data_IF_356436768042
#
_entry.id   IF_356436768042
#
_cell.length_a   1.000
_cell.length_b   1.000
_cell.length_c   1.000
_cell.angle_alpha   90.00
_cell.angle_beta   90.00
_cell.angle_gamma   90.00
#
_symmetry.space_group_name_H-M   'P 1'
#
loop_
_entity.id
_entity.type
_entity.pdbx_description
1 polymer ?
#
# COMPACT_ATOMS: atom_id res chain seq x y z
N UNK A 1 17.06 -2.63 -8.70
CA UNK A 1 16.17 -2.69 -7.84
C UNK A 1 15.12 -2.85 -8.49
N UNK A 2 14.02 -3.35 -7.83
CA UNK A 2 13.11 -4.69 -9.01
C UNK A 2 11.49 -4.57 -7.70
N UNK A 3 10.88 -5.16 -8.82
CA UNK A 3 9.54 -5.26 -8.06
C UNK A 3 9.75 -6.12 -6.75
N UNK A 4 9.15 -5.51 -5.44
CA UNK A 4 8.82 -6.31 -4.25
C UNK A 4 7.22 -6.83 -3.96
N UNK A 5 7.26 -8.01 -3.72
CA UNK A 5 5.47 -8.42 -3.58
C UNK A 5 5.47 -8.67 -2.00
N UNK A 6 4.52 -7.18 -1.90
CA UNK A 6 4.31 -7.58 0.02
C UNK A 6 2.94 -7.79 0.26
N UNK A 7 2.02 -7.99 1.24
CA UNK A 7 0.70 -7.91 1.90
C UNK A 7 0.79 -6.55 2.03
N UNK A 8 -0.42 -5.86 1.34
CA UNK A 8 -0.92 -4.30 1.51
C UNK A 8 -1.96 -4.93 2.90
N UNK A 9 -2.43 -3.66 3.92
CA UNK A 9 -3.63 -3.56 4.85
C UNK A 9 -3.63 -2.38 5.30
N UNK A 10 -5.32 -1.88 5.89
CA UNK A 10 -5.27 -0.51 6.24
C UNK A 10 -5.17 0.74 5.09
N UNK A 11 -6.16 0.26 3.68
CA UNK A 11 -5.88 0.78 2.89
C UNK A 11 -6.96 2.10 2.83
N UNK A 12 -6.37 3.06 2.32
CA UNK A 12 -7.28 4.41 2.71
C UNK A 12 -6.81 5.20 1.27
N UNK A 13 -7.73 6.64 1.33
CA UNK A 13 -7.54 7.38 0.19
C UNK A 13 -5.88 7.85 0.07
N UNK A 14 -5.93 8.29 1.46
CA UNK A 14 -4.29 8.97 1.59
C UNK A 14 -3.24 8.00 1.27
N UNK A 15 -3.69 6.64 1.44
CA UNK A 15 -2.20 5.79 1.71
C UNK A 15 -2.98 4.71 1.63
N UNK A 16 -1.27 3.06 2.55
CA UNK A 16 -1.56 2.10 2.48
C UNK A 16 -0.61 1.56 3.59
N UNK A 17 -1.14 0.71 4.52
CA UNK A 17 -0.03 0.18 5.08
C UNK A 17 0.38 -1.35 4.23
N UNK A 18 1.94 -1.80 3.78
CA UNK A 18 2.93 -2.40 3.84
C UNK A 18 3.43 -3.48 4.82
N UNK A 19 3.29 -5.08 5.19
CA UNK A 19 4.34 -5.42 5.75
C UNK A 19 5.77 -6.12 4.97
N UNK A 20 6.68 -5.94 5.19
CA UNK A 20 8.15 -6.34 4.59
C UNK A 20 9.14 -6.95 5.41
N UNK A 21 9.94 -7.41 4.77
CA UNK A 21 11.28 -8.23 5.06
C UNK A 21 12.34 -6.73 4.60
N UNK A 22 12.01 -5.66 3.51
CA UNK A 22 12.91 -4.90 3.55
C UNK A 22 12.49 -3.48 4.13
N UNK A 23 13.71 -2.71 4.14
CA UNK A 23 13.67 -1.49 4.93
C UNK A 23 13.58 -0.57 3.46
N UNK A 24 12.49 0.60 3.61
CA UNK A 24 12.48 1.62 2.40
C UNK A 24 13.26 2.46 3.47
N UNK A 25 13.76 3.81 2.82
CA UNK A 25 14.07 5.38 3.54
C UNK A 25 12.72 5.98 3.64
N UNK A 26 12.76 6.42 5.05
CA UNK A 26 11.49 7.24 5.18
C UNK A 26 11.71 8.67 3.67
N UNK A 27 10.58 9.06 3.39
CA UNK A 27 10.44 9.65 2.12
C UNK A 27 10.95 9.61 0.54
N UNK A 28 11.22 7.88 0.84
CA UNK A 28 11.53 7.63 -0.18
C UNK A 28 10.57 6.97 -1.22
N UNK A 29 10.57 7.90 -2.99
CA UNK A 29 9.28 7.68 -3.79
C UNK A 29 8.93 6.35 -3.85
N UNK A 30 8.01 5.81 -3.67
CA UNK A 30 7.70 4.12 -3.95
C UNK A 30 6.81 4.26 -5.31
N UNK A 31 6.89 3.41 -6.82
CA UNK A 31 5.61 3.34 -7.27
C UNK A 31 5.15 1.98 -6.80
N UNK A 32 3.50 1.85 -6.26
CA UNK A 32 2.69 0.76 -5.63
C UNK A 32 2.03 0.12 -6.44
N UNK A 33 2.27 -0.71 -6.68
CA UNK A 33 1.23 -2.05 -7.80
C UNK A 33 0.35 -2.80 -7.05
N UNK A 34 -0.76 -2.32 -6.46
CA UNK A 34 -1.71 -3.19 -6.21
C UNK A 34 -2.82 -4.68 -6.72
N UNK A 35 -2.76 -5.27 -6.83
CA UNK A 35 -3.61 -6.75 -7.59
C UNK A 35 -4.25 -6.91 -6.37
N UNK A 36 -5.65 -7.12 -7.44
CA UNK A 36 -6.66 -7.83 -6.17
C UNK A 36 -7.77 -8.13 -7.39
N UNK A 37 -8.34 -9.40 -6.93
CA UNK A 37 -9.51 -10.37 -7.38
C UNK A 37 -11.04 -9.54 -8.46
N UNK A 38 -11.04 -8.46 -7.13
CA UNK A 38 -12.28 -7.55 -7.81
C UNK A 38 -11.82 -6.74 -8.34
N UNK A 39 -10.54 -6.44 -8.92
CA UNK A 39 -9.77 -5.28 -9.67
C UNK A 39 -8.59 -5.78 -10.79
N UNK A 40 -9.40 -6.56 -11.42
CA UNK A 40 -8.23 -7.35 -12.51
C UNK A 40 -7.43 -6.32 -13.30
N UNK A 41 -7.55 -5.19 -13.31
CA UNK A 41 -6.81 -4.04 -14.59
C UNK A 41 -5.41 -3.96 -12.96
N UNK A 42 -5.71 -4.32 -11.72
CA UNK A 42 -4.37 -3.70 -11.07
C UNK A 42 -4.87 -2.23 -10.65
N UNK A 43 -4.29 -1.80 -9.72
CA UNK A 43 -3.69 -0.26 -9.16
C UNK A 43 -2.42 0.05 -9.23
N UNK A 44 -2.53 1.22 -9.90
CA UNK A 44 -1.16 2.28 -9.29
C UNK A 44 -1.25 3.22 -8.74
N UNK A 45 -0.24 3.59 -7.79
CA UNK A 45 -0.22 4.63 -7.46
C UNK A 45 1.19 5.05 -7.01
N UNK A 46 1.51 6.47 -6.87
CA UNK A 46 3.16 6.81 -6.33
C UNK A 46 2.51 7.25 -5.22
N UNK A 47 3.81 6.79 -4.44
CA UNK A 47 3.58 7.21 -2.75
C UNK A 47 5.31 7.38 -2.06
N UNK A 48 5.11 7.85 -0.94
CA UNK A 48 6.29 8.09 0.02
C UNK A 48 6.23 7.79 1.05
N UNK A 49 7.23 7.23 1.48
CA UNK A 49 7.41 6.49 2.75
C UNK A 49 7.26 7.41 3.85
N UNK A 50 6.06 7.49 4.63
CA UNK A 50 5.54 8.10 5.76
C UNK A 50 6.22 7.48 7.20
N UNK A 51 5.85 6.52 7.20
CA UNK A 51 6.16 5.99 8.51
C UNK A 51 7.18 4.65 8.76
N UNK A 52 7.86 3.68 9.58
CA UNK A 52 8.33 2.44 9.74
C UNK A 52 8.07 2.38 11.47
N UNK A 53 7.77 1.23 11.50
CA UNK A 53 7.16 0.59 12.71
C UNK A 53 7.64 -0.82 12.62
N UNK A 54 8.53 -1.25 13.91
CA UNK A 54 8.98 -3.00 13.80
C UNK A 54 7.91 -3.75 14.25
N UNK A 55 7.79 -5.26 13.75
CA UNK A 55 6.59 -5.57 14.53
C UNK A 55 7.33 -6.99 15.37
N UNK A 56 6.16 -7.92 16.10
CA UNK A 56 6.74 -8.42 16.78
C UNK A 56 7.77 -9.47 16.27
N UNK A 57 7.98 -9.57 14.81
CA UNK A 57 8.99 -10.63 14.22
C UNK A 57 10.20 -9.63 13.52
N UNK A 58 11.10 -10.31 14.22
CA UNK A 58 12.52 -9.68 14.44
C UNK A 58 12.99 -9.27 12.83
N UNK A 59 12.34 -9.75 12.10
CA UNK A 59 13.16 -9.59 10.51
C UNK A 59 11.32 -8.98 9.71
N UNK A 60 10.87 -8.73 10.11
CA UNK A 60 9.41 -7.65 9.27
C UNK A 60 8.90 -6.14 10.18
N UNK A 61 8.94 -5.01 8.95
CA UNK A 61 8.35 -4.24 9.13
C UNK A 61 7.32 -3.52 8.76
N UNK A 62 6.14 -3.12 9.40
CA UNK A 62 5.08 -2.29 9.29
C UNK A 62 5.65 -0.87 8.46
N UNK A 63 5.44 -0.42 7.02
CA UNK A 63 5.58 0.68 6.77
C UNK A 63 4.46 1.27 5.99
N UNK A 64 4.59 2.40 6.33
CA UNK A 64 3.13 3.72 6.13
C UNK A 64 3.48 4.09 4.60
N UNK A 65 2.97 3.65 3.31
CA UNK A 65 2.91 4.43 2.47
C UNK A 65 1.73 5.90 1.87
N UNK A 66 2.18 7.24 2.22
CA UNK A 66 1.35 7.96 1.93
C UNK A 66 1.13 8.05 0.21
N UNK A 67 -0.15 8.32 -0.20
CA UNK A 67 -0.29 8.74 -1.31
C UNK A 67 0.01 9.88 -1.79
N UNK A 68 1.14 10.26 -2.73
CA UNK A 68 1.20 11.25 -3.47
C UNK A 68 0.53 11.84 -4.60
N UNK A 69 0.41 10.67 -5.56
CA UNK A 69 -0.24 10.79 -6.76
C UNK A 69 -1.42 9.74 -7.49
N UNK A 70 -2.08 9.61 -7.33
CA UNK A 70 -2.84 9.13 -7.78
C UNK A 70 -4.55 9.28 -8.69
N UNK A 71 -4.57 8.63 -9.96
CA UNK A 71 -5.28 9.23 -10.73
C UNK A 71 -6.96 8.82 -10.90
N UNK A 72 -7.78 9.58 -11.10
CA UNK A 72 -9.32 9.10 -10.91
C UNK A 72 -9.50 7.96 -10.68
N UNK A 73 -8.90 6.58 -11.77
CA UNK A 73 -9.57 5.73 -12.02
C UNK A 73 -8.79 4.52 -10.95
N UNK A 74 -7.56 5.05 -10.35
CA UNK A 74 -7.18 4.19 -9.13
C UNK A 74 -7.78 4.77 -8.45
N UNK A 75 -7.69 6.06 -7.67
CA UNK A 75 -8.82 6.48 -6.62
C UNK A 75 -10.26 5.87 -6.11
N UNK A 76 -10.63 5.73 -7.91
CA UNK A 76 -12.21 5.11 -7.71
C UNK A 76 -11.61 3.48 -7.47
N UNK A 77 -10.81 2.55 -8.00
CA UNK A 77 -10.97 1.34 -7.41
C UNK A 77 -10.22 1.38 -6.10
N UNK A 78 -9.47 2.10 -5.26
CA UNK A 78 -9.28 1.93 -3.96
C UNK A 78 -10.52 2.47 -3.50
N UNK A 79 -11.44 3.03 -3.46
CA UNK A 79 -12.61 3.35 -3.22
C UNK A 79 -13.62 2.52 -3.03
N UNK A 80 -13.29 1.17 -4.09
CA UNK A 80 -13.97 0.03 -3.83
C UNK A 80 -13.60 -0.98 -3.09
N UNK A 81 -11.70 -0.68 -2.67
CA UNK A 81 -11.34 -2.14 -1.99
C UNK A 81 -11.77 -1.33 -0.28
N UNK A 82 -11.72 -0.03 0.12
CA UNK A 82 -12.12 0.08 0.88
C UNK A 82 -13.29 -0.11 1.56
N UNK A 83 -14.51 -0.27 0.66
CA UNK A 83 -15.69 -0.75 0.98
C UNK A 83 -15.85 -2.43 1.26
N UNK A 84 -14.42 -2.89 0.91
CA UNK A 84 -14.96 -4.43 1.37
C UNK A 84 -13.97 -4.72 2.72
N UNK A 85 -12.93 -3.82 2.59
CA UNK A 85 -12.37 -3.85 4.14
C UNK A 85 -13.42 -3.66 5.42
N UNK A 86 -14.37 -2.60 5.75
CA UNK A 86 -15.47 -2.27 6.30
C UNK A 86 -16.67 -3.76 6.47
N UNK A 87 -16.75 -4.78 5.11
CA UNK A 87 -17.54 -5.65 5.40
C UNK A 87 -16.95 -7.21 5.99
N UNK A 88 -16.14 -6.55 6.46
CA UNK A 88 -15.15 -8.01 6.97
C UNK A 88 -14.97 -7.91 8.76
N UNK A 89 -15.46 -6.81 9.24
CA UNK A 89 -15.63 -6.07 10.72
C UNK A 89 -16.69 -6.33 11.17
#
# INVERSE_FOLDING_TARGET
MGMHRVTGCNISEGGLQVCTDRLFALKSRLLVEMESPDIPEGIQAVGSVAWISPTTSDDRWCVGIEFSDVGDSALSSIRVLMRQQTRHH
#
